data_IF_224165034104
#
_entry.id   IF_224165034104
#
_cell.length_a   1.000
_cell.length_b   1.000
_cell.length_c   1.000
_cell.angle_alpha   90.00
_cell.angle_beta   90.00
_cell.angle_gamma   90.00
#
_symmetry.space_group_name_H-M   'P 1'
#
loop_
_entity.id
_entity.type
_entity.pdbx_description
1 polymer ?
#
# COMPACT_ATOMS: atom_id res chain seq x y z
N UNK A 1 -37.22 31.34 34.64
CA UNK A 1 -36.35 30.65 34.70
C UNK A 1 -35.76 29.61 33.48
N UNK A 2 -36.92 29.25 32.95
CA UNK A 2 -36.09 28.42 31.42
C UNK A 2 -35.80 28.82 30.53
N UNK A 3 -36.39 30.54 31.11
CA UNK A 3 -35.51 31.70 29.35
C UNK A 3 -34.13 31.92 29.44
N UNK A 4 -33.45 31.97 31.15
CA UNK A 4 -32.18 31.87 31.51
C UNK A 4 -31.74 30.56 31.47
N UNK A 5 -31.67 29.40 30.98
CA UNK A 5 -31.39 28.35 30.98
C UNK A 5 -30.95 27.78 29.76
N UNK A 6 -32.08 28.12 28.79
CA UNK A 6 -32.08 28.47 27.42
C UNK A 6 -30.85 29.41 26.42
N UNK A 7 -30.80 30.56 27.40
CA UNK A 7 -30.22 31.58 26.91
C UNK A 7 -28.27 31.26 27.48
N UNK A 8 -28.31 30.37 28.47
CA UNK A 8 -26.49 29.91 29.22
C UNK A 8 -26.57 28.46 28.49
N UNK A 9 -27.44 27.87 28.22
CA UNK A 9 -27.09 26.37 27.09
C UNK A 9 -26.86 27.20 25.76
N UNK A 10 -27.11 28.57 25.21
CA UNK A 10 -26.80 28.82 23.64
C UNK A 10 -25.60 28.92 23.98
N UNK A 11 -25.09 29.91 25.25
CA UNK A 11 -23.95 30.75 25.36
C UNK A 11 -22.63 29.58 25.58
N UNK A 12 -22.77 28.57 26.16
CA UNK A 12 -21.89 27.76 26.34
C UNK A 12 -21.68 26.65 24.96
N UNK A 13 -22.94 26.17 24.22
CA UNK A 13 -22.75 26.04 22.62
C UNK A 13 -21.64 26.77 22.11
N UNK A 14 -22.14 28.12 21.83
CA UNK A 14 -21.23 29.03 21.14
C UNK A 14 -19.73 28.60 21.12
N UNK A 15 -19.22 28.65 22.57
CA UNK A 15 -17.96 28.79 22.71
C UNK A 15 -17.06 27.52 22.87
N UNK A 16 -17.46 26.79 21.66
CA UNK A 16 -17.16 25.27 21.47
C UNK A 16 -16.25 25.63 19.96
N UNK A 17 -16.36 26.79 19.24
CA UNK A 17 -16.59 26.91 17.84
C UNK A 17 -14.53 27.37 17.96
N UNK A 18 -14.02 26.03 17.70
CA UNK A 18 -12.31 26.31 17.60
C UNK A 18 -12.30 26.79 15.96
N UNK A 19 -11.32 27.79 16.27
CA UNK A 19 -11.21 28.39 14.69
C UNK A 19 -10.27 27.55 13.90
N UNK A 20 -10.22 27.36 12.53
CA UNK A 20 -9.34 26.61 12.03
C UNK A 20 -8.29 26.95 11.11
N UNK A 21 -6.90 26.72 12.38
CA UNK A 21 -5.40 27.30 12.36
C UNK A 21 -4.90 27.54 10.83
N UNK A 22 -4.54 28.25 9.87
CA UNK A 22 -4.52 27.91 8.66
C UNK A 22 -2.65 28.00 8.70
N UNK A 23 -2.23 26.65 8.75
CA UNK A 23 -0.79 26.52 8.57
C UNK A 23 -0.27 26.11 7.03
N UNK A 24 0.21 27.29 6.46
CA UNK A 24 0.37 27.01 5.07
C UNK A 24 2.15 26.06 5.19
N UNK A 25 1.81 24.89 4.54
CA UNK A 25 3.50 24.22 4.46
C UNK A 25 3.63 23.86 2.97
N UNK A 26 4.35 24.67 2.70
CA UNK A 26 5.25 24.43 1.38
C UNK A 26 6.40 22.76 0.86
N UNK A 27 6.07 22.81 -0.04
CA UNK A 27 7.03 21.26 -0.38
C UNK A 27 7.63 21.71 -1.42
N UNK A 28 9.16 21.45 -1.85
CA UNK A 28 10.16 21.46 -2.71
C UNK A 28 10.88 20.72 -2.62
N UNK A 29 10.95 19.97 -4.17
CA UNK A 29 12.96 19.00 -4.33
C UNK A 29 13.82 20.10 -4.96
N UNK A 30 15.10 19.81 -4.31
CA UNK A 30 16.02 20.54 -4.51
C UNK A 30 16.82 19.58 -5.85
N UNK A 31 18.23 20.19 -6.66
CA UNK A 31 18.26 19.59 -7.63
C UNK A 31 19.20 18.31 -7.21
N UNK A 32 19.24 18.14 -6.09
CA UNK A 32 19.85 16.83 -5.81
C UNK A 32 18.66 15.52 -5.15
N UNK A 33 17.54 15.99 -5.26
CA UNK A 33 16.46 15.13 -5.51
C UNK A 33 16.35 15.13 -3.85
N UNK A 34 16.46 15.88 -2.68
CA UNK A 34 15.91 16.16 -1.68
C UNK A 34 15.06 17.02 -1.06
N UNK A 35 13.61 16.16 -0.52
CA UNK A 35 12.67 16.93 -0.25
C UNK A 35 12.63 17.87 1.20
N UNK A 36 12.14 18.60 0.47
CA UNK A 36 12.68 20.29 2.15
C UNK A 36 10.96 20.58 1.78
N UNK A 37 10.77 20.57 3.62
CA UNK A 37 9.67 21.47 4.24
C UNK A 37 9.56 23.08 4.30
N UNK A 38 9.00 23.61 4.24
CA UNK A 38 8.92 25.45 5.29
C UNK A 38 7.79 25.68 5.23
N UNK A 39 7.46 26.27 6.22
CA UNK A 39 6.12 27.10 6.31
C UNK A 39 6.43 28.42 5.65
N UNK A 40 7.30 28.86 5.44
CA UNK A 40 7.63 30.38 4.69
C UNK A 40 8.58 30.30 3.21
N UNK A 41 7.30 30.83 2.99
CA UNK A 41 7.99 30.90 1.02
C UNK A 41 9.11 31.56 0.92
N UNK A 42 9.59 32.39 1.89
CA UNK A 42 10.68 32.77 1.73
C UNK A 42 12.07 32.34 2.07
N UNK A 43 12.00 31.27 2.40
CA UNK A 43 13.06 30.17 2.57
C UNK A 43 13.11 29.43 1.38
N UNK A 44 12.33 29.43 0.44
CA UNK A 44 12.56 28.36 -0.88
C UNK A 44 13.51 29.12 -1.63
N UNK A 45 14.33 29.30 -2.21
CA UNK A 45 15.35 29.37 -3.19
C UNK A 45 14.15 29.69 -4.56
N UNK A 46 14.74 31.03 -4.81
CA UNK A 46 13.88 31.66 -6.16
C UNK A 46 13.46 30.67 -6.81
N UNK A 47 14.52 29.96 -7.70
CA UNK A 47 14.75 28.75 -8.69
C UNK A 47 13.08 28.07 -8.43
N UNK A 48 13.07 27.32 -7.03
CA UNK A 48 12.13 27.09 -6.72
C UNK A 48 10.36 26.81 -6.36
N UNK A 49 10.20 28.06 -6.30
CA UNK A 49 8.85 28.75 -5.80
C UNK A 49 7.82 28.72 -6.84
N UNK A 50 8.56 28.18 -8.32
CA UNK A 50 7.09 28.35 -9.25
C UNK A 50 6.80 26.52 -9.22
N UNK A 51 7.25 25.99 -8.71
CA UNK A 51 7.16 24.33 -8.35
C UNK A 51 6.81 23.98 -6.87
N UNK A 52 6.05 24.89 -6.00
CA UNK A 52 5.35 24.82 -4.91
C UNK A 52 3.92 24.26 -5.05
N UNK A 53 3.56 22.63 -4.74
CA UNK A 53 2.35 22.62 -4.29
C UNK A 53 2.02 23.32 -2.67
N UNK A 54 0.77 24.01 -2.85
CA UNK A 54 0.60 24.22 -1.48
C UNK A 54 -0.60 23.19 -0.78
N UNK A 55 -0.07 22.66 0.04
CA UNK A 55 -1.28 21.68 0.79
C UNK A 55 -1.37 22.90 1.98
N UNK A 56 -2.76 22.56 1.64
CA UNK A 56 -3.71 23.77 2.08
C UNK A 56 -5.07 24.06 1.83
N UNK A 57 -5.42 23.70 0.51
CA UNK A 57 -6.84 24.03 0.05
C UNK A 57 -7.39 23.54 -0.45
N UNK A 58 -8.33 22.63 -0.55
CA UNK A 58 -9.53 21.80 -1.74
C UNK A 58 -10.15 22.83 -2.53
N UNK A 59 -9.65 22.90 -3.69
CA UNK A 59 -10.21 23.50 -5.12
C UNK A 59 -10.69 22.23 -5.52
N UNK A 60 -12.19 21.43 -5.81
CA UNK A 60 -12.76 20.52 -7.01
C UNK A 60 -12.33 21.43 -7.91
N UNK A 61 -12.33 20.55 -8.70
CA UNK A 61 -12.85 21.12 -10.30
C UNK A 61 -12.74 19.47 -11.43
N UNK A 62 -13.48 18.95 -11.20
CA UNK A 62 -14.34 18.47 -12.20
C UNK A 62 -13.90 18.02 -14.28
N UNK A 63 -13.74 16.81 -13.64
CA UNK A 63 -13.96 16.38 -14.93
C UNK A 63 -13.59 16.94 -16.71
N UNK A 64 -13.17 16.61 -17.57
CA UNK A 64 -13.66 15.33 -19.04
C UNK A 64 -12.91 14.72 -19.69
N UNK A 65 -13.69 14.05 -20.34
CA UNK A 65 -13.20 12.94 -21.42
C UNK A 65 -11.82 11.96 -21.88
N UNK A 66 -12.04 10.99 -21.15
CA UNK A 66 -11.84 9.67 -22.39
C UNK A 66 -11.48 10.14 -23.57
N UNK A 67 -9.99 9.88 -24.33
CA UNK A 67 -9.75 9.07 -25.70
C UNK A 67 -8.68 7.91 -25.36
N UNK A 68 -9.18 6.96 -25.12
CA UNK A 68 -8.43 5.96 -26.04
C UNK A 68 -8.07 6.06 -27.24
N UNK A 69 -6.33 5.22 -27.11
CA UNK A 69 -5.88 4.96 -28.59
C UNK A 69 -4.76 6.45 -29.08
N UNK A 70 -3.38 6.15 -28.59
CA UNK A 70 -2.85 6.44 -29.28
C UNK A 70 -1.24 6.26 -29.10
N UNK A 71 -0.18 5.00 -29.19
CA UNK A 71 1.22 5.31 -29.21
C UNK A 71 2.20 5.11 -27.94
N UNK A 72 2.25 3.88 -28.02
CA UNK A 72 3.44 3.14 -26.99
C UNK A 72 4.56 3.88 -27.74
N UNK A 73 5.59 4.46 -27.70
CA UNK A 73 6.74 5.18 -27.74
C UNK A 73 6.97 6.67 -27.67
N UNK A 74 7.34 6.96 -26.45
CA UNK A 74 8.72 7.61 -25.85
C UNK A 74 8.50 8.50 -24.80
N UNK A 75 9.59 8.12 -24.03
CA UNK A 75 10.44 9.08 -22.91
C UNK A 75 9.85 8.74 -22.11
N UNK A 76 11.12 7.76 -21.28
CA UNK A 76 12.09 8.53 -19.80
C UNK A 76 11.47 9.75 -19.79
N UNK A 77 10.38 10.12 -19.02
CA UNK A 77 9.76 11.65 -19.17
C UNK A 77 9.36 12.75 -17.70
N UNK A 78 10.30 11.65 -16.88
CA UNK A 78 10.38 12.26 -15.03
C UNK A 78 9.22 12.03 -14.45
N UNK A 79 7.66 11.38 -15.30
CA UNK A 79 6.42 11.03 -14.79
C UNK A 79 6.91 10.44 -13.45
N UNK A 80 6.34 10.99 -12.73
CA UNK A 80 5.96 10.24 -10.95
C UNK A 80 4.77 10.90 -10.81
N UNK A 81 4.15 9.70 -9.86
CA UNK A 81 2.97 9.49 -9.13
C UNK A 81 2.90 11.09 -7.91
N UNK A 82 1.96 11.38 -7.64
CA UNK A 82 1.54 12.24 -6.64
C UNK A 82 3.12 12.24 -5.66
N UNK A 83 3.72 11.31 -5.29
CA UNK A 83 4.39 11.17 -3.87
C UNK A 83 5.79 11.47 -4.57
N UNK A 84 5.93 11.44 -5.82
CA UNK A 84 7.29 11.59 -6.22
C UNK A 84 8.07 10.57 -7.14
N UNK A 85 7.56 9.03 -6.81
CA UNK A 85 7.58 7.99 -7.09
C UNK A 85 7.89 7.60 -8.24
N UNK A 86 8.06 7.03 -9.01
CA UNK A 86 8.54 6.82 -10.53
C UNK A 86 8.44 5.28 -10.43
N UNK A 87 8.46 4.61 -12.27
CA UNK A 87 8.08 3.50 -12.51
C UNK A 87 8.87 2.37 -11.62
N UNK A 88 10.35 2.30 -11.18
CA UNK A 88 10.75 1.64 -10.62
C UNK A 88 10.40 1.58 -8.93
N UNK A 89 10.10 2.70 -8.56
CA UNK A 89 9.11 1.95 -7.22
C UNK A 89 7.96 1.49 -7.00
N UNK A 90 7.45 1.32 -8.44
CA UNK A 90 6.24 0.54 -8.38
C UNK A 90 6.48 -0.49 -9.32
N UNK A 91 7.41 -0.71 -9.98
CA UNK A 91 7.77 -2.01 -10.44
C UNK A 91 8.40 -3.07 -9.35
N UNK A 92 9.84 -2.20 -8.22
CA UNK A 92 10.25 -2.85 -7.36
C UNK A 92 9.13 -3.84 -6.32
N UNK A 93 7.93 -2.75 -6.33
CA UNK A 93 6.75 -2.59 -5.53
C UNK A 93 6.13 -4.40 -5.82
N UNK A 94 6.25 -4.37 -7.19
CA UNK A 94 5.48 -5.68 -7.57
C UNK A 94 5.99 -6.67 -7.98
N UNK A 95 7.50 -6.47 -8.38
CA UNK A 95 8.51 -7.86 -8.44
C UNK A 95 8.76 -8.55 -6.59
N UNK A 96 8.82 -7.56 -5.82
CA UNK A 96 8.56 -7.91 -4.30
C UNK A 96 8.04 -8.72 -3.76
N UNK A 97 6.65 -8.34 -4.45
CA UNK A 97 5.24 -9.37 -4.44
C UNK A 97 5.09 -10.32 -4.91
N UNK A 98 6.07 -10.49 -6.13
CA UNK A 98 5.48 -11.48 -7.07
C UNK A 98 6.54 -12.38 -6.51
N UNK A 99 8.19 -12.09 -6.26
CA UNK A 99 8.90 -13.19 -5.32
C UNK A 99 8.29 -13.58 -4.03
N UNK A 100 7.52 -13.10 -3.27
CA UNK A 100 6.67 -13.30 -2.33
C UNK A 100 5.33 -14.43 -2.44
N UNK A 101 5.08 -14.18 -3.71
CA UNK A 101 4.00 -15.17 -3.78
C UNK A 101 4.59 -16.39 -4.29
N UNK A 102 5.54 -16.46 -5.34
CA UNK A 102 6.27 -17.44 -5.71
C UNK A 102 7.37 -18.44 -4.58
N UNK A 103 8.17 -17.55 -3.42
CA UNK A 103 8.30 -18.77 -2.84
C UNK A 103 7.52 -19.20 -1.58
N UNK A 104 6.04 -17.95 -1.73
CA UNK A 104 4.41 -19.00 -0.99
C UNK A 104 3.87 -20.14 -1.45
N UNK A 105 4.61 -20.30 -2.50
CA UNK A 105 3.69 -21.20 -3.40
C UNK A 105 5.02 -22.20 -3.20
N UNK A 106 5.73 -22.09 -3.57
CA UNK A 106 7.12 -22.79 -3.76
C UNK A 106 6.91 -23.85 -2.62
N UNK A 107 6.79 -23.36 -0.80
CA UNK A 107 7.10 -23.42 0.34
C UNK A 107 5.47 -24.35 0.44
N UNK A 108 4.87 -24.42 -0.14
CA UNK A 108 3.31 -24.82 0.06
C UNK A 108 3.35 -25.99 -0.54
N UNK A 109 4.08 -26.28 -1.72
CA UNK A 109 4.24 -27.24 -2.65
C UNK A 109 5.55 -28.29 -1.62
N UNK A 110 6.46 -28.18 -1.45
CA UNK A 110 7.10 -28.61 -0.53
C UNK A 110 6.40 -29.25 0.59
N UNK A 111 5.66 -28.20 1.47
CA UNK A 111 5.07 -28.62 2.64
C UNK A 111 4.19 -30.07 2.34
N UNK A 112 3.07 -29.97 1.19
CA UNK A 112 2.44 -30.69 0.61
C UNK A 112 3.41 -32.11 0.30
N UNK A 113 4.90 -31.94 -0.48
CA UNK A 113 5.18 -33.09 -0.27
C UNK A 113 5.91 -34.26 0.70
N UNK A 114 6.07 -33.42 1.95
CA UNK A 114 6.71 -34.08 3.24
C UNK A 114 5.69 -34.37 3.97
N UNK A 115 4.19 -33.57 3.54
CA UNK A 115 2.64 -34.06 3.77
C UNK A 115 2.72 -35.54 3.43
N UNK A 116 3.04 -35.50 2.22
CA UNK A 116 2.49 -37.03 1.35
C UNK A 116 3.91 -38.12 2.00
N UNK A 117 5.01 -37.57 2.10
CA UNK A 117 6.00 -38.65 2.64
C UNK A 117 5.48 -39.38 3.79
N UNK A 118 5.09 -38.49 4.99
CA UNK A 118 4.46 -38.63 6.06
C UNK A 118 3.43 -39.41 6.54
N UNK A 119 2.60 -39.10 5.56
CA UNK A 119 1.60 -40.14 5.37
C UNK A 119 1.89 -41.23 4.56
N UNK A 120 2.66 -42.18 3.99
CA UNK A 120 3.32 -42.90 3.39
C UNK A 120 3.85 -43.82 4.20
N UNK A 121 4.62 -42.93 5.05
CA UNK A 121 5.63 -43.50 6.41
C UNK A 121 4.79 -43.98 7.10
N UNK A 122 3.59 -43.24 7.59
CA UNK A 122 2.78 -43.41 8.83
C UNK A 122 2.33 -44.69 8.39
N UNK A 123 1.42 -45.25 6.87
CA UNK A 123 1.17 -46.50 6.47
C UNK A 123 1.89 -47.43 6.63
N UNK A 124 2.65 -47.19 6.24
CA UNK A 124 3.98 -48.08 6.43
C UNK A 124 4.59 -48.65 8.06
N UNK A 125 4.37 -47.94 9.07
CA UNK A 125 4.80 -48.18 10.12
C UNK A 125 3.96 -49.29 10.52
N UNK A 126 4.87 -50.12 11.76
CA UNK A 126 3.77 -51.20 12.29
C UNK A 126 3.87 -50.78 13.99
N UNK A 127 4.84 -49.79 14.38
CA UNK A 127 5.21 -49.04 15.71
C UNK A 127 4.16 -48.18 16.03
N UNK A 128 3.46 -48.22 17.16
CA UNK A 128 2.34 -47.28 17.63
C UNK A 128 3.20 -46.30 18.25
N UNK A 129 4.17 -46.30 18.33
CA UNK A 129 5.12 -44.67 19.16
C UNK A 129 5.43 -44.32 17.70
N UNK A 130 6.16 -44.70 16.77
CA UNK A 130 6.16 -44.59 15.53
C UNK A 130 5.27 -43.26 15.11
N UNK A 131 3.74 -44.01 14.74
CA UNK A 131 2.73 -43.20 14.06
C UNK A 131 2.33 -42.63 15.17
N UNK A 132 2.36 -42.76 16.29
CA UNK A 132 2.17 -41.47 17.16
C UNK A 132 2.83 -39.88 16.67
N UNK A 133 4.19 -40.18 16.60
CA UNK A 133 5.15 -39.26 15.98
C UNK A 133 5.08 -38.97 14.94
N UNK A 134 4.73 -39.47 13.64
CA UNK A 134 4.14 -39.34 12.44
C UNK A 134 3.10 -38.63 12.28
N UNK A 135 2.06 -38.65 12.86
CA UNK A 135 0.67 -37.96 13.21
C UNK A 135 0.78 -36.87 13.68
N UNK A 136 1.53 -36.22 14.81
CA UNK A 136 2.39 -34.72 15.41
C UNK A 136 3.09 -34.16 14.62
N UNK A 137 3.68 -34.80 13.42
CA UNK A 137 4.56 -34.36 12.18
C UNK A 137 3.70 -33.72 11.25
N UNK A 138 2.84 -34.49 11.24
CA UNK A 138 1.79 -34.56 9.94
C UNK A 138 0.77 -33.31 10.13
N UNK A 139 0.29 -33.12 11.75
CA UNK A 139 -0.41 -32.15 11.85
C UNK A 139 0.31 -30.98 12.01
N UNK A 140 1.43 -30.87 12.15
CA UNK A 140 2.37 -29.82 12.16
C UNK A 140 2.54 -29.43 10.47
N UNK A 141 3.04 -30.00 9.74
CA UNK A 141 2.97 -29.61 8.20
C UNK A 141 1.74 -29.10 7.81
N UNK A 142 0.28 -29.98 8.31
CA UNK A 142 -0.80 -29.05 7.65
C UNK A 142 -1.37 -27.62 8.61
N UNK A 143 -0.78 -27.21 9.53
CA UNK A 143 -0.51 -26.52 9.92
C UNK A 143 0.15 -25.47 9.02
N UNK A 144 1.78 -25.36 8.57
CA UNK A 144 2.49 -24.89 7.64
C UNK A 144 1.96 -24.76 6.29
N UNK A 145 1.50 -25.63 6.09
CA UNK A 145 0.68 -25.44 4.51
C UNK A 145 -0.43 -24.61 4.87
N UNK A 146 -1.55 -24.54 5.56
CA UNK A 146 -2.76 -23.51 5.76
C UNK A 146 -1.74 -22.18 6.06
N UNK A 147 -0.57 -22.05 6.92
CA UNK A 147 -0.03 -20.45 6.67
C UNK A 147 0.34 -20.16 5.59
N UNK A 148 0.93 -21.15 4.93
CA UNK A 148 1.71 -19.98 3.41
C UNK A 148 0.62 -20.67 2.32
N UNK A 149 -1.06 -20.98 2.41
CA UNK A 149 -1.69 -20.58 2.05
C UNK A 149 -2.07 -19.73 1.87
N UNK A 150 -2.43 -18.87 3.32
CA UNK A 150 -2.94 -17.30 3.74
C UNK A 150 -1.69 -16.67 3.31
N UNK A 151 -0.33 -16.67 3.32
CA UNK A 151 0.40 -15.79 2.81
C UNK A 151 0.68 -16.28 1.17
N UNK A 152 0.43 -17.00 0.15
CA UNK A 152 -0.42 -16.97 -1.12
C UNK A 152 -1.53 -16.02 -1.49
N UNK A 153 -2.58 -15.84 -0.46
CA UNK A 153 -4.11 -15.23 -0.65
C UNK A 153 -3.29 -13.61 -0.17
N UNK A 154 -2.66 -13.95 0.47
CA UNK A 154 -2.47 -12.31 1.06
C UNK A 154 -1.63 -11.43 0.10
N UNK A 155 -0.44 -12.31 -0.84
CA UNK A 155 0.50 -12.07 -2.14
C UNK A 155 -0.49 -11.31 -3.00
N UNK A 156 -1.45 -12.06 -3.58
CA UNK A 156 -2.54 -12.41 -4.44
C UNK A 156 -3.14 -11.06 -3.94
N UNK A 157 -3.90 -10.85 -3.00
CA UNK A 157 -4.61 -9.52 -2.83
C UNK A 157 -3.72 -8.09 -2.57
N UNK A 158 -2.68 -8.25 -2.25
CA UNK A 158 -1.98 -7.17 -2.65
C UNK A 158 -1.42 -6.84 -4.28
N UNK A 159 -0.93 -7.53 -4.51
CA UNK A 159 -0.58 -7.73 -6.33
C UNK A 159 -2.02 -7.32 -7.30
N UNK A 160 -3.47 -8.44 -6.77
CA UNK A 160 -4.11 -7.73 -7.56
C UNK A 160 -5.23 -6.64 -7.24
N UNK A 161 -5.17 -6.53 -6.33
CA UNK A 161 -6.29 -5.62 -5.48
C UNK A 161 -5.40 -3.77 -5.14
N UNK A 162 -4.25 -4.33 -4.26
CA UNK A 162 -4.28 -3.49 -3.04
C UNK A 162 -3.31 -1.90 -3.95
N UNK A 163 -2.13 -2.89 -5.00
CA UNK A 163 -1.48 -2.40 -5.59
C UNK A 163 -2.00 -1.40 -6.63
N UNK A 164 -2.84 -2.12 -7.49
CA UNK A 164 -3.47 -1.12 -8.52
C UNK A 164 -4.65 -0.43 -7.85
N UNK A 165 -5.05 -0.29 -6.51
CA UNK A 165 -6.17 0.63 -6.00
C UNK A 165 -4.93 1.78 -5.96
N UNK A 166 -3.87 1.57 -5.19
CA UNK A 166 -2.83 2.57 -4.45
C UNK A 166 -2.57 3.61 -5.21
N UNK A 167 -2.17 2.50 -6.84
CA UNK A 167 -1.23 2.76 -8.24
C UNK A 167 -2.22 4.34 -8.76
N UNK A 168 -3.73 3.70 -8.64
CA UNK A 168 -4.75 4.67 -9.05
C UNK A 168 -4.66 6.07 -8.22
N UNK A 169 -5.11 5.50 -6.94
CA UNK A 169 -5.18 6.84 -5.95
C UNK A 169 -4.42 7.78 -5.99
N UNK A 170 -2.63 7.63 -6.02
CA UNK A 170 -1.70 7.81 -6.29
C UNK A 170 -0.97 8.76 -7.93
N UNK A 171 -2.49 8.48 -8.90
CA UNK A 171 -2.09 8.60 -10.49
C UNK A 171 -1.06 8.03 -10.73
N UNK A 172 -0.55 6.94 -10.63
CA UNK A 172 0.70 6.39 -11.04
C UNK A 172 0.01 6.06 -12.52
N UNK A 173 1.50 5.47 -13.75
CA UNK A 173 0.86 4.97 -14.66
C UNK A 173 0.57 3.70 -14.94
N UNK A 174 -0.36 2.78 -15.11
CA UNK A 174 -1.06 1.57 -14.83
C UNK A 174 0.14 0.39 -15.43
N UNK A 175 1.07 0.83 -16.27
CA UNK A 175 1.91 0.37 -17.37
C UNK A 175 2.70 0.09 -16.38
N UNK A 176 3.27 0.90 -15.19
CA UNK A 176 3.88 0.19 -14.09
C UNK A 176 3.93 -0.71 -13.55
N UNK A 177 2.49 -1.40 -13.12
CA UNK A 177 2.34 -2.33 -12.17
C UNK A 177 1.92 -3.56 -13.00
N UNK A 178 1.16 -3.72 -14.44
CA UNK A 178 1.10 -4.73 -14.79
C UNK A 178 1.66 -5.46 -15.95
N UNK A 179 3.04 -5.65 -15.42
CA UNK A 179 3.96 -6.41 -15.65
C UNK A 179 3.58 -8.15 -15.32
#
# INVERSE_FOLDING_TARGET
MKTLIIILSVLVSTSLISTPGFAQTYKWVDDKGVVHFTDDITKIPEKYRPKVDKIGTPEEKIETKVDRDSTSKKRDDGYKDQLGRGEEYWKSRVEEWKKKLKTAQENMEQARMKYNELTERFNESRSSAERNNLKRERDQVKQDMDLHRNKVEEAKMILEKKIPEEAEIFKAKPEWIQQ
#
